data_IF_613286216370
#
_entry.id   IF_613286216370
#
_cell.length_a   1.000
_cell.length_b   1.000
_cell.length_c   1.000
_cell.angle_alpha   90.00
_cell.angle_beta   90.00
_cell.angle_gamma   90.00
#
_symmetry.space_group_name_H-M   'P 1'
#
loop_
_entity.id
_entity.type
_entity.pdbx_description
1 polymer ?
#
# COMPACT_ATOMS: atom_id res chain seq x y z
N UNK A 1 8.95 15.72 -19.54
CA UNK A 1 8.17 14.21 -19.69
C UNK A 1 9.43 13.22 -19.49
N UNK A 2 8.94 12.00 -18.84
CA UNK A 2 10.19 10.83 -18.94
C UNK A 2 9.17 9.59 -18.41
N UNK A 3 9.94 8.42 -19.61
CA UNK A 3 9.23 7.51 -19.76
C UNK A 3 9.71 6.71 -17.90
N UNK A 4 8.22 5.98 -17.71
CA UNK A 4 8.29 5.35 -16.36
C UNK A 4 7.79 4.45 -16.57
N UNK A 5 8.26 3.25 -16.80
CA UNK A 5 7.22 1.97 -16.95
C UNK A 5 6.65 1.44 -15.88
N UNK A 6 5.40 1.40 -15.94
CA UNK A 6 4.53 1.33 -15.03
C UNK A 6 3.24 0.23 -15.15
N UNK A 7 2.64 -0.32 -13.99
CA UNK A 7 1.43 -1.39 -14.52
C UNK A 7 0.83 -1.23 -12.50
N UNK A 8 -0.55 -1.21 -13.15
CA UNK A 8 -1.33 -1.30 -12.33
C UNK A 8 -2.09 -2.64 -12.15
N UNK A 9 -1.74 -2.86 -10.93
CA UNK A 9 -2.40 -4.62 -10.85
C UNK A 9 -3.74 -4.45 -9.86
N UNK A 10 -4.83 -4.64 -10.18
CA UNK A 10 -6.49 -4.32 -10.20
C UNK A 10 -7.07 -5.83 -9.90
N UNK A 11 -8.33 -5.45 -9.07
CA UNK A 11 -9.16 -6.80 -9.01
C UNK A 11 -10.48 -6.47 -9.29
N UNK A 12 -11.33 -7.94 -9.40
CA UNK A 12 -12.40 -7.66 -9.50
C UNK A 12 -13.32 -7.67 -8.46
N UNK A 13 -12.99 -7.44 -7.37
CA UNK A 13 -13.43 -7.66 -5.71
C UNK A 13 -12.47 -7.88 -4.87
N UNK A 14 -12.97 -7.29 -3.62
CA UNK A 14 -11.86 -7.23 -2.25
C UNK A 14 -11.81 -8.97 -2.13
N UNK A 15 -10.62 -9.38 -2.05
CA UNK A 15 -10.35 -11.44 -1.98
C UNK A 15 -10.47 -11.85 -3.21
N UNK A 16 -9.93 -11.46 -4.45
CA UNK A 16 -10.04 -12.20 -5.27
C UNK A 16 -8.39 -12.34 -5.80
N UNK A 17 -7.48 -12.11 -4.91
CA UNK A 17 -6.51 -12.39 -4.55
C UNK A 17 -5.68 -11.18 -5.43
N UNK A 18 -5.65 -10.11 -5.63
CA UNK A 18 -4.75 -9.00 -6.30
C UNK A 18 -3.87 -8.83 -5.24
N UNK A 19 -3.85 -8.85 -3.64
CA UNK A 19 -3.07 -8.27 -3.07
C UNK A 19 -1.48 -9.38 -2.84
N UNK A 20 -1.70 -10.56 -2.72
CA UNK A 20 -1.27 -11.73 -2.87
C UNK A 20 -0.46 -11.90 -4.68
N UNK A 21 -1.29 -11.68 -5.21
CA UNK A 21 -0.30 -11.29 -6.82
C UNK A 21 0.64 -9.91 -7.05
N UNK A 22 -0.01 -9.45 -6.56
CA UNK A 22 0.89 -7.49 -6.60
C UNK A 22 2.25 -8.09 -5.61
N UNK A 23 1.87 -9.10 -4.72
CA UNK A 23 3.29 -9.15 -3.93
C UNK A 23 4.25 -10.09 -4.41
N UNK A 24 3.54 -11.10 -4.88
CA UNK A 24 4.41 -12.32 -5.60
C UNK A 24 4.97 -11.33 -7.37
N UNK A 25 4.39 -10.99 -7.46
CA UNK A 25 5.10 -10.08 -8.94
C UNK A 25 5.78 -8.81 -8.68
N UNK A 26 5.63 -8.42 -7.56
CA UNK A 26 6.90 -7.60 -6.81
C UNK A 26 8.52 -8.29 -6.35
N UNK A 27 8.02 -9.07 -5.88
CA UNK A 27 9.05 -10.36 -5.44
C UNK A 27 9.42 -11.13 -6.80
N UNK A 28 8.61 -11.36 -8.07
CA UNK A 28 9.32 -12.21 -8.61
C UNK A 28 10.29 -10.76 -10.29
N UNK A 29 9.93 -10.09 -10.12
CA UNK A 29 10.82 -8.75 -10.52
C UNK A 29 11.95 -8.71 -10.02
N UNK A 30 12.11 -8.19 -8.62
CA UNK A 30 13.34 -8.05 -7.49
C UNK A 30 14.24 -9.03 -8.19
N UNK A 31 13.27 -10.14 -8.18
CA UNK A 31 14.56 -11.84 -7.56
C UNK A 31 15.44 -11.62 -9.22
N UNK A 32 14.55 -11.45 -10.12
CA UNK A 32 15.05 -11.18 -11.86
C UNK A 32 16.00 -9.76 -12.02
N UNK A 33 16.45 -9.23 -10.44
CA UNK A 33 17.35 -8.03 -10.46
C UNK A 33 16.63 -6.51 -11.05
N UNK A 34 15.38 -6.08 -11.44
CA UNK A 34 14.83 -5.20 -11.56
C UNK A 34 14.52 -4.31 -10.15
N UNK A 35 15.01 -2.95 -10.24
CA UNK A 35 14.86 -1.84 -9.12
C UNK A 35 13.18 -2.17 -9.03
N UNK A 36 12.58 -1.88 -8.16
CA UNK A 36 10.71 -2.52 -8.21
C UNK A 36 10.67 -1.02 -7.49
N UNK A 37 9.85 0.14 -8.13
CA UNK A 37 9.81 0.88 -6.93
C UNK A 37 7.62 0.26 -6.76
N UNK A 38 7.47 0.04 -5.43
CA UNK A 38 6.15 0.02 -4.89
C UNK A 38 5.08 1.20 -4.72
N UNK A 39 3.79 0.87 -5.16
CA UNK A 39 2.68 1.87 -4.74
C UNK A 39 1.47 0.85 -4.24
N UNK A 40 0.54 1.39 -3.41
CA UNK A 40 -0.71 1.40 -3.28
C UNK A 40 -1.48 2.36 -3.35
N UNK A 41 -2.84 1.57 -4.31
CA UNK A 41 -3.80 2.78 -4.36
C UNK A 41 -4.38 2.75 -2.78
N UNK A 42 -5.02 4.21 -2.49
CA UNK A 42 -5.98 4.47 -1.40
C UNK A 42 -4.98 4.63 0.33
N UNK A 43 -5.85 4.97 1.11
CA UNK A 43 -5.36 4.92 2.47
C UNK A 43 -5.25 3.85 3.34
N UNK A 44 -4.20 2.94 3.05
CA UNK A 44 -3.65 1.63 3.65
C UNK A 44 -2.46 1.76 3.96
N UNK A 45 -2.37 1.14 5.25
CA UNK A 45 -0.79 1.42 6.32
C UNK A 45 -0.29 0.08 6.06
N UNK A 46 -1.42 -1.52 5.65
CA UNK A 46 -0.73 -2.88 5.42
C UNK A 46 0.46 -2.80 4.64
N UNK A 47 -0.49 -3.11 3.44
CA UNK A 47 0.03 -3.48 2.21
C UNK A 47 1.80 -2.79 2.12
N UNK A 48 1.69 -1.66 2.02
CA UNK A 48 2.73 -0.56 1.88
C UNK A 48 3.99 -1.36 2.85
N UNK A 49 3.81 -2.12 3.44
CA UNK A 49 5.24 -2.15 4.75
C UNK A 49 5.12 -3.60 3.99
N UNK A 50 4.46 -4.40 3.57
CA UNK A 50 4.61 -6.03 2.76
C UNK A 50 6.02 -5.50 1.31
N UNK A 51 5.31 -4.48 0.33
CA UNK A 51 5.73 -4.19 -0.70
C UNK A 51 6.80 -3.28 -0.06
N UNK A 52 7.00 -2.69 0.65
CA UNK A 52 8.44 -2.19 1.45
C UNK A 52 9.48 -2.96 1.56
N UNK A 53 9.56 -4.47 2.65
CA UNK A 53 10.27 -5.45 2.71
C UNK A 53 10.58 -6.37 1.37
N UNK A 54 9.79 -6.35 0.19
CA UNK A 54 9.93 -7.72 -0.75
C UNK A 54 10.77 -6.66 -1.95
N UNK A 55 10.70 -5.33 -1.92
CA UNK A 55 11.30 -3.99 -2.83
C UNK A 55 12.57 -3.85 -2.24
N UNK A 56 12.98 -3.72 -0.95
CA UNK A 56 13.96 -2.63 -0.26
C UNK A 56 13.43 -1.75 -0.61
N UNK A 57 12.56 -0.93 -1.03
CA UNK A 57 12.03 0.79 -1.54
C UNK A 57 10.98 0.78 -0.71
N UNK A 58 10.75 2.13 -0.16
CA UNK A 58 9.60 2.54 0.60
C UNK A 58 8.73 2.43 -0.45
N UNK A 59 7.33 2.06 -0.38
CA UNK A 59 6.17 1.73 -0.74
C UNK A 59 5.14 3.26 -0.69
N UNK A 60 5.06 3.82 -1.67
CA UNK A 60 4.19 5.19 -1.14
C UNK A 60 2.60 5.10 -1.60
N UNK A 61 2.15 5.57 -0.92
CA UNK A 61 0.54 5.66 -1.30
C UNK A 61 0.16 6.28 -2.57
N UNK A 62 -1.12 6.42 -3.23
CA UNK A 62 -1.13 7.21 -4.42
C UNK A 62 -3.13 7.37 -4.08
N UNK A 63 -3.60 8.50 -3.35
CA UNK A 63 -4.96 8.95 -2.99
C UNK A 63 -5.60 9.86 -3.76
N UNK A 64 -6.39 9.96 -4.57
CA UNK A 64 -6.69 11.17 -5.48
C UNK A 64 -7.50 12.17 -4.41
N UNK A 65 -8.23 11.65 -3.70
CA UNK A 65 -8.94 11.93 -2.78
C UNK A 65 -7.90 13.17 -1.48
N UNK A 66 -7.04 12.61 -1.33
CA UNK A 66 -5.97 13.68 0.11
C UNK A 66 -4.94 14.27 -0.86
N UNK A 67 -4.66 13.85 -1.56
CA UNK A 67 -3.49 14.16 -2.23
C UNK A 67 -3.52 15.20 -3.52
N UNK A 68 -4.96 15.08 -4.26
CA UNK A 68 -5.54 15.18 -5.48
C UNK A 68 -4.29 14.74 -7.17
N UNK A 69 -5.08 14.89 -8.08
CA UNK A 69 -4.40 14.38 -8.83
C UNK A 69 -3.39 14.38 -9.59
N UNK A 70 -2.64 15.95 -9.19
CA UNK A 70 -1.42 16.75 -9.44
C UNK A 70 -0.22 16.08 -8.23
N UNK A 71 -0.46 15.88 -6.69
CA UNK A 71 0.18 15.31 -6.33
C UNK A 71 0.14 13.43 -6.29
N UNK A 72 -0.65 12.91 -6.76
CA UNK A 72 -0.44 11.87 -7.14
C UNK A 72 0.78 11.93 -8.64
N UNK A 73 0.40 12.15 -9.36
CA UNK A 73 1.29 12.85 -10.76
C UNK A 73 2.66 12.80 -9.97
N UNK A 74 3.01 14.18 -9.12
CA UNK A 74 3.88 14.12 -8.12
C UNK A 74 4.81 13.35 -7.82
N UNK A 75 4.10 12.62 -6.55
CA UNK A 75 4.92 11.82 -5.68
C UNK A 75 5.07 10.43 -6.53
N UNK A 76 4.36 10.36 -7.75
CA UNK A 76 4.72 8.99 -8.53
C UNK A 76 5.97 8.91 -9.80
N UNK A 77 6.11 10.35 -9.83
CA UNK A 77 7.03 10.37 -10.64
C UNK A 77 8.47 10.76 -9.60
N UNK A 78 8.26 11.70 -9.18
CA UNK A 78 9.74 11.99 -7.62
C UNK A 78 10.08 10.35 -7.72
N UNK A 79 9.64 9.72 -6.83
CA UNK A 79 9.31 8.60 -5.84
C UNK A 79 9.85 7.20 -7.07
N UNK A 80 9.57 6.86 -7.97
CA UNK A 80 9.93 6.49 -9.43
C UNK A 80 11.32 6.53 -9.83
N UNK A 81 12.32 7.69 -9.45
CA UNK A 81 13.26 7.85 -9.99
C UNK A 81 14.33 7.03 -9.68
N UNK A 82 14.96 6.54 -10.64
CA UNK A 82 15.84 4.60 -10.49
C UNK A 82 15.17 4.46 -10.10
N UNK A 83 14.34 3.67 -10.71
CA UNK A 83 13.52 2.24 -10.79
C UNK A 83 13.32 2.29 -12.05
N UNK A 84 13.07 0.65 -12.52
CA UNK A 84 13.15 0.01 -13.41
C UNK A 84 11.94 -0.15 -13.64
N UNK A 85 10.82 -0.52 -13.17
CA UNK A 85 9.22 -0.42 -13.29
C UNK A 85 8.99 0.06 -11.62
N UNK A 86 7.67 0.45 -12.27
CA UNK A 86 6.96 0.61 -11.15
C UNK A 86 5.42 0.06 -11.05
N UNK A 87 4.97 -0.83 -9.72
CA UNK A 87 4.06 -1.80 -9.64
C UNK A 87 3.26 -0.87 -8.80
N UNK A 88 2.00 -0.60 -9.05
CA UNK A 88 0.60 -0.12 -8.20
C UNK A 88 -0.09 -1.37 -7.72
N UNK A 89 -0.61 -1.49 -6.19
CA UNK A 89 -1.22 -2.54 -6.34
C UNK A 89 -2.71 -1.69 -5.85
N UNK A 90 -3.21 -1.69 -6.45
CA UNK A 90 -4.84 -1.09 -6.35
C UNK A 90 -6.20 -1.48 -4.93
N UNK A 91 -6.73 -0.85 -4.37
CA UNK A 91 -7.79 -1.01 -3.54
C UNK A 91 -9.23 -1.39 -4.06
N UNK A 92 -9.50 -1.97 -2.87
CA UNK A 92 -10.90 -2.81 -3.64
C UNK A 92 -11.13 -3.39 -5.11
N UNK A 93 -12.21 -3.50 -5.81
CA UNK A 93 -12.15 -3.77 -7.08
C UNK A 93 -12.08 -2.50 -7.96
N UNK A 94 -11.62 -2.22 -9.62
CA UNK A 94 -11.24 -1.71 -9.96
C UNK A 94 -11.56 -0.32 -10.42
N UNK A 95 -13.30 -0.30 -10.03
CA UNK A 95 -13.68 0.88 -9.89
C UNK A 95 -14.52 1.40 -8.88
N UNK A 96 -13.97 0.64 -7.87
CA UNK A 96 -14.76 0.57 -6.62
C UNK A 96 -14.03 1.91 -5.87
N UNK A 97 -14.61 3.12 -5.99
CA UNK A 97 -14.04 4.53 -5.35
C UNK A 97 -14.96 5.00 -4.21
N UNK A 98 -14.86 6.36 -3.90
CA UNK A 98 -15.34 7.24 -2.64
C UNK A 98 -17.26 7.20 -3.22
N UNK A 99 -18.27 6.87 -1.90
CA UNK A 99 -19.28 6.86 -2.49
C UNK A 99 -20.07 5.75 -3.76
N UNK A 100 -19.28 5.03 -3.89
CA UNK A 100 -19.82 4.27 -5.10
C UNK A 100 -19.30 4.74 -6.75
N UNK A 101 -18.55 6.08 -6.46
CA UNK A 101 -18.02 7.09 -7.73
C UNK A 101 -16.92 6.32 -8.19
N UNK A 102 -16.14 6.95 -9.43
CA UNK A 102 -15.09 6.42 -9.89
C UNK A 102 -13.88 7.63 -9.02
N UNK A 103 -14.24 8.44 -8.01
CA UNK A 103 -13.48 9.26 -7.64
C UNK A 103 -12.14 8.41 -6.74
N UNK A 104 -11.08 8.53 -6.35
CA UNK A 104 -10.21 7.77 -5.75
C UNK A 104 -10.13 6.30 -5.91
N UNK A 105 -10.78 5.73 -6.99
CA UNK A 105 -10.72 3.83 -7.30
C UNK A 105 -9.53 3.47 -7.96
N UNK A 106 -8.93 2.61 -7.87
CA UNK A 106 -8.10 2.19 -9.01
C UNK A 106 -7.90 2.45 -10.21
N UNK A 107 -9.22 2.82 -10.76
CA UNK A 107 -9.21 3.27 -12.25
C UNK A 107 -9.04 4.46 -12.36
N UNK A 108 -9.34 5.37 -11.43
CA UNK A 108 -9.10 6.94 -11.21
C UNK A 108 -7.04 7.00 -11.21
N UNK A 109 -7.41 6.55 -10.13
CA UNK A 109 -5.30 5.95 -10.06
C UNK A 109 -4.61 6.14 -11.83
N UNK A 110 -5.26 4.80 -11.99
CA UNK A 110 -4.73 3.83 -13.82
C UNK A 110 -4.88 5.50 -14.52
N UNK A 111 -5.69 6.02 -14.56
CA UNK A 111 -6.21 7.23 -15.29
C UNK A 111 -5.48 8.24 -15.52
N UNK A 112 -5.19 8.71 -14.12
CA UNK A 112 -4.03 9.95 -14.11
C UNK A 112 -2.47 9.39 -13.69
N UNK A 113 -2.17 7.84 -14.00
CA UNK A 113 -0.52 7.56 -14.43
C UNK A 113 -1.01 7.27 -15.90
N UNK A 114 -2.02 7.50 -16.60
CA UNK A 114 -2.03 6.68 -17.74
C UNK A 114 -1.21 5.03 -17.96
N UNK A 115 -1.54 4.42 -16.52
CA UNK A 115 -1.08 3.10 -16.92
C UNK A 115 -1.75 1.87 -17.15
N UNK A 116 -1.08 1.40 -17.69
CA UNK A 116 -1.65 -0.37 -18.08
C UNK A 116 -2.03 -0.89 -17.07
N UNK A 117 -3.72 -1.46 -17.02
CA UNK A 117 -3.83 -2.02 -16.02
C UNK A 117 -4.18 -3.80 -16.09
N UNK A 118 -3.26 -4.43 -14.98
CA UNK A 118 -3.28 -6.15 -15.20
C UNK A 118 -4.54 -6.39 -14.35
N UNK A 119 -5.66 -7.35 -14.55
CA UNK A 119 -6.60 -7.33 -14.08
C UNK A 119 -6.67 -8.88 -13.13
N UNK A 120 -6.70 -9.38 -12.20
CA UNK A 120 -6.78 -10.40 -11.29
C UNK A 120 -8.31 -10.86 -11.26
N UNK A 121 -8.74 -11.64 -11.73
CA UNK A 121 -10.41 -12.63 -11.84
C UNK A 121 -9.89 -13.71 -11.11
N UNK A 122 -10.87 -14.15 -10.20
CA UNK A 122 -11.05 -15.34 -8.93
C UNK A 122 -11.97 -16.16 -9.97
N UNK A 123 -11.20 -17.20 -10.66
CA UNK A 123 -11.47 -18.24 -11.57
C UNK A 123 -12.45 -19.38 -10.89
N UNK A 124 -12.02 -19.47 -9.30
CA UNK A 124 -12.14 -20.78 -8.51
C UNK A 124 -13.85 -21.34 -8.76
N UNK A 125 -14.75 -20.71 -9.12
CA UNK A 125 -15.57 -21.04 -9.21
C UNK A 125 -16.86 -21.08 -10.56
N UNK A 126 -15.27 -20.92 -11.41
CA UNK A 126 -15.94 -20.45 -12.92
C UNK A 126 -14.86 -21.08 -14.13
N UNK A 127 -15.61 -21.28 -15.08
CA UNK A 127 -14.65 -21.62 -16.47
C UNK A 127 -14.92 -20.30 -17.07
N UNK A 128 -15.90 -20.35 -18.51
CA UNK A 128 -16.21 -19.81 -19.31
C UNK A 128 -16.60 -18.26 -18.89
N UNK A 129 -17.50 -18.49 -17.64
CA UNK A 129 -18.33 -17.18 -17.49
C UNK A 129 -16.85 -16.44 -16.68
N UNK A 130 -15.84 -16.35 -16.75
CA UNK A 130 -14.65 -15.70 -15.99
C UNK A 130 -15.14 -14.23 -17.39
N UNK A 131 -15.01 -14.93 -18.67
CA UNK A 131 -14.64 -14.11 -19.77
C UNK A 131 -15.56 -12.96 -19.99
N UNK A 132 -16.81 -13.07 -19.67
CA UNK A 132 -17.75 -11.86 -19.68
C UNK A 132 -17.73 -10.94 -18.29
N UNK A 133 -17.61 -11.72 -17.23
CA UNK A 133 -16.12 -10.65 -16.66
C UNK A 133 -15.09 -9.72 -16.88
N UNK A 134 -14.55 -10.40 -17.93
CA UNK A 134 -13.29 -9.78 -18.36
C UNK A 134 -13.47 -8.96 -19.32
N UNK A 135 -14.62 -9.34 -20.11
CA UNK A 135 -15.42 -8.11 -20.99
C UNK A 135 -16.04 -6.97 -20.23
N UNK A 136 -16.77 -7.11 -19.35
CA UNK A 136 -17.50 -6.66 -18.60
C UNK A 136 -16.39 -5.37 -18.20
N UNK A 137 -15.61 -5.93 -17.38
CA UNK A 137 -14.49 -4.65 -16.73
C UNK A 137 -13.96 -3.89 -17.68
N UNK A 138 -13.22 -4.91 -19.15
CA UNK A 138 -12.49 -4.27 -19.90
C UNK A 138 -13.51 -2.97 -21.15
N UNK A 139 -14.61 -3.22 -20.68
CA UNK A 139 -15.59 -2.28 -21.47
C UNK A 139 -16.21 -1.33 -20.91
N UNK A 140 -15.99 -1.02 -19.48
CA UNK A 140 -17.20 -0.63 -18.69
C UNK A 140 -16.70 1.02 -18.71
N UNK A 141 -15.55 1.42 -18.34
CA UNK A 141 -14.61 2.86 -18.53
C UNK A 141 -13.87 2.84 -19.66
N UNK A 142 -14.39 3.48 -20.80
CA UNK A 142 -12.89 3.14 -22.25
C UNK A 142 -12.11 4.03 -22.16
N UNK A 143 -11.87 4.91 -20.89
CA UNK A 143 -10.45 5.69 -19.97
C UNK A 143 -9.48 4.72 -20.19
N UNK A 144 -10.09 3.80 -19.05
CA UNK A 144 -9.29 2.63 -18.34
C UNK A 144 -8.80 1.29 -19.78
N UNK A 145 -7.00 1.52 -19.80
CA UNK A 145 -7.08 0.49 -20.28
C UNK A 145 -6.76 -0.88 -19.73
N UNK A 146 -7.31 -1.73 -19.81
CA UNK A 146 -7.43 -3.21 -19.31
C UNK A 146 -6.71 -3.83 -20.13
N UNK A 147 -5.38 -3.80 -20.27
CA UNK A 147 -4.20 -4.27 -20.70
C UNK A 147 -3.90 -5.83 -20.82
N UNK A 148 -4.38 -6.54 -19.51
CA UNK A 148 -3.72 -7.64 -19.40
C UNK A 148 -5.26 -8.86 -18.32
N UNK A 149 -4.74 -10.12 -18.22
CA UNK A 149 -5.72 -10.55 -16.58
C UNK A 149 -5.03 -11.35 -16.68
N UNK A 150 -5.23 -11.66 -14.98
CA UNK A 150 -4.16 -13.40 -14.66
C UNK A 150 -5.24 -13.67 -14.04
N UNK A 151 -5.55 -14.86 -14.25
CA UNK A 151 -6.96 -15.94 -13.81
C UNK A 151 -6.16 -16.17 -12.85
N UNK A 152 -6.68 -16.23 -11.31
CA UNK A 152 -6.45 -16.70 -9.97
C UNK A 152 -7.02 -18.08 -9.85
N UNK A 153 -6.88 -18.94 -8.54
CA UNK A 153 -7.41 -19.73 -7.82
C UNK A 153 -7.98 -20.87 -9.05
N UNK A 154 -6.93 -21.26 -10.43
CA UNK A 154 -7.34 -22.45 -11.10
C UNK A 154 -7.36 -23.20 -10.40
N UNK A 155 -7.81 -24.50 -10.82
CA UNK A 155 -8.24 -25.62 -9.91
C UNK A 155 -7.69 -26.72 -10.55
N UNK A 156 -7.57 -26.88 -11.56
CA UNK A 156 -6.74 -27.99 -12.32
C UNK A 156 -6.23 -27.57 -14.31
N UNK A 157 -5.72 -28.49 -14.35
CA UNK A 157 -5.32 -28.69 -16.25
C UNK A 157 -5.82 -28.22 -17.05
N UNK A 158 -7.28 -29.13 -16.69
CA UNK A 158 -8.44 -29.40 -17.21
C UNK A 158 -9.48 -28.08 -17.25
N UNK A 159 -9.42 -27.44 -15.86
CA UNK A 159 -10.41 -25.99 -15.55
C UNK A 159 -9.10 -25.07 -16.48
N UNK A 160 -8.23 -24.91 -16.58
CA UNK A 160 -7.36 -23.81 -17.40
C UNK A 160 -7.89 -24.30 -19.09
N UNK A 161 -7.62 -25.38 -19.81
CA UNK A 161 -8.07 -25.34 -20.68
C UNK A 161 -9.59 -25.25 -21.08
N UNK A 162 -10.85 -25.07 -20.36
CA UNK A 162 -11.94 -24.55 -20.02
C UNK A 162 -11.88 -23.12 -20.84
N UNK A 163 -11.25 -22.31 -19.75
CA UNK A 163 -10.99 -20.56 -20.27
C UNK A 163 -10.45 -20.60 -21.40
N UNK A 164 -9.04 -20.83 -21.69
CA UNK A 164 -8.38 -20.76 -22.78
C UNK A 164 -8.99 -20.88 -24.13
N UNK A 165 -10.35 -21.45 -23.96
CA UNK A 165 -10.85 -21.84 -25.39
C UNK A 165 -11.74 -20.71 -25.78
N UNK A 166 -12.13 -19.18 -24.79
CA UNK A 166 -12.93 -18.10 -25.14
C UNK A 166 -12.41 -16.95 -25.02
N UNK A 167 -10.90 -16.56 -25.20
CA UNK A 167 -10.37 -15.28 -25.10
C UNK A 167 -10.41 -14.27 -25.59
N UNK A 168 -10.62 -12.89 -24.76
CA UNK A 168 -10.77 -11.70 -25.37
C UNK A 168 -9.87 -10.40 -25.08
N UNK A 169 -9.10 -11.07 -24.52
CA UNK A 169 -8.01 -9.83 -23.94
C UNK A 169 -6.55 -11.01 -23.24
N UNK A 170 -5.13 -10.09 -23.55
CA UNK A 170 -4.29 -11.17 -23.56
C UNK A 170 -4.13 -11.55 -21.99
N UNK A 171 -3.96 -13.15 -21.98
CA UNK A 171 -3.64 -14.00 -20.67
C UNK A 171 -2.31 -13.56 -20.35
N UNK A 172 -2.20 -13.06 -19.03
CA UNK A 172 -0.77 -12.91 -18.68
C UNK A 172 0.07 -13.56 -17.48
N UNK A 173 -1.38 -14.76 -17.14
CA UNK A 173 -1.19 -15.77 -15.87
C UNK A 173 -2.22 -16.63 -15.66
N UNK A 174 -1.58 -17.53 -15.00
CA UNK A 174 -3.09 -18.90 -14.64
C UNK A 174 -2.58 -19.46 -13.54
N UNK A 175 -2.78 -18.53 -12.10
CA UNK A 175 -1.97 -18.96 -10.85
C UNK A 175 -3.32 -20.44 -10.20
N UNK A 176 -2.45 -21.32 -9.89
CA UNK A 176 -3.09 -22.76 -8.88
C UNK A 176 -3.44 -21.75 -8.01
N UNK A 177 -4.86 -22.53 -7.44
CA UNK A 177 -5.39 -22.89 -5.98
C UNK A 177 -4.18 -23.23 -5.76
N UNK A 178 -3.75 -22.29 -4.35
CA UNK A 178 -2.74 -22.98 -2.98
C UNK A 178 -3.53 -22.87 -1.71
N UNK A 179 -3.48 -24.05 -1.48
CA UNK A 179 -4.24 -24.27 -0.29
C UNK A 179 -3.02 -23.75 1.02
N UNK A 180 -1.86 -24.21 1.02
CA UNK A 180 -0.72 -24.36 1.05
C UNK A 180 -0.52 -23.07 1.39
N UNK A 181 -0.77 -22.07 0.91
CA UNK A 181 -0.24 -20.84 1.42
C UNK A 181 -1.79 -19.67 1.57
N UNK A 182 -2.52 -19.73 2.38
CA UNK A 182 -3.61 -19.11 2.46
C UNK A 182 -3.47 -18.72 3.95
N UNK A 183 -3.31 -17.26 3.42
CA UNK A 183 -2.56 -16.18 4.35
C UNK A 183 -4.10 -16.32 5.59
N UNK A 184 -4.00 -16.76 6.85
CA UNK A 184 -4.79 -16.83 7.86
C UNK A 184 -5.15 -15.20 7.69
N UNK A 185 -7.17 -14.95 7.65
CA UNK A 185 -7.93 -13.72 8.52
C UNK A 185 -7.54 -13.83 9.63
N UNK A 186 -6.49 -13.25 10.16
CA UNK A 186 -6.05 -12.58 11.45
C UNK A 186 -6.57 -10.89 11.65
N UNK A 187 -7.39 -11.09 13.56
CA UNK A 187 -8.60 -10.62 13.98
C UNK A 187 -7.62 -8.77 13.21
N UNK A 188 -8.08 -8.41 12.96
CA UNK A 188 -7.66 -6.93 11.69
C UNK A 188 -6.69 -6.78 11.33
N UNK A 189 -7.07 -7.75 10.92
CA UNK A 189 -5.43 -7.57 9.25
C UNK A 189 -4.26 -7.40 9.76
N UNK A 190 -3.75 -7.72 11.01
CA UNK A 190 -2.21 -6.53 12.16
C UNK A 190 -0.99 -7.85 12.11
N UNK A 191 -0.67 -8.01 10.36
CA UNK A 191 0.26 -8.28 10.53
C UNK A 191 1.44 -7.29 9.65
N UNK A 192 2.12 -6.27 10.14
CA UNK A 192 3.25 -5.61 9.52
C UNK A 192 4.14 -6.33 9.04
N UNK A 193 4.44 -6.24 7.89
CA UNK A 193 5.95 -7.21 7.23
C UNK A 193 5.59 -8.47 7.52
N UNK A 194 4.62 -9.48 7.01
CA UNK A 194 4.92 -11.02 7.29
C UNK A 194 6.20 -11.68 8.31
N UNK A 195 6.08 -11.46 9.36
CA UNK A 195 6.41 -12.20 10.12
C UNK A 195 6.75 -13.92 10.12
N UNK A 196 6.09 -14.53 9.08
CA UNK A 196 6.22 -16.06 8.74
C UNK A 196 6.55 -15.96 7.46
N UNK A 197 7.32 -15.46 6.80
CA UNK A 197 7.28 -15.49 5.02
C UNK A 197 6.60 -16.36 4.30
N UNK A 198 5.50 -16.06 4.44
CA UNK A 198 4.03 -16.59 3.27
C UNK A 198 4.19 -15.97 2.04
N UNK A 199 4.07 -14.90 1.83
CA UNK A 199 4.51 -13.64 1.57
C UNK A 199 5.41 -13.95 0.33
N UNK A 200 6.45 -14.38 1.27
CA UNK A 200 8.00 -14.67 0.35
C UNK A 200 8.15 -15.91 -0.94
N UNK A 201 7.09 -16.37 -0.97
CA UNK A 201 6.65 -17.99 -1.72
C UNK A 201 5.91 -17.53 -2.88
N UNK A 202 5.06 -16.53 -2.97
CA UNK A 202 4.40 -16.74 -3.81
C UNK A 202 4.91 -15.84 -5.15
N UNK A 203 6.10 -15.23 -5.10
CA UNK A 203 7.16 -14.55 -6.21
C UNK A 203 7.50 -16.02 -6.91
N UNK A 204 7.99 -17.22 -6.27
CA UNK A 204 8.34 -18.26 -7.53
C UNK A 204 7.35 -18.93 -8.27
N UNK A 205 5.75 -18.54 -7.76
CA UNK A 205 4.69 -19.34 -7.99
C UNK A 205 4.37 -18.43 -9.61
N UNK A 206 4.29 -16.92 -9.57
CA UNK A 206 4.31 -15.85 -10.55
C UNK A 206 4.98 -16.41 -11.25
N UNK A 207 6.50 -16.28 -10.96
CA UNK A 207 7.44 -16.74 -11.83
C UNK A 207 6.82 -17.93 -12.83
N UNK A 208 6.77 -18.66 -12.64
CA UNK A 208 6.39 -19.86 -13.14
C UNK A 208 4.88 -20.17 -14.32
N UNK A 209 4.38 -19.04 -13.76
CA UNK A 209 3.09 -18.85 -14.11
C UNK A 209 2.08 -18.33 -14.73
N UNK A 210 3.05 -16.92 -14.93
CA UNK A 210 3.05 -15.77 -15.46
C UNK A 210 4.00 -15.42 -16.17
N UNK A 211 3.38 -14.45 -17.31
CA UNK A 211 4.61 -14.40 -18.56
C UNK A 211 5.19 -12.62 -17.88
N UNK A 212 5.81 -12.87 -17.29
CA UNK A 212 6.92 -11.82 -16.85
C UNK A 212 7.36 -10.63 -17.89
N UNK A 213 8.02 -11.65 -19.15
CA UNK A 213 8.11 -10.75 -20.26
C UNK A 213 7.11 -9.71 -20.58
N UNK A 214 5.73 -10.33 -20.57
CA UNK A 214 5.00 -10.07 -21.27
C UNK A 214 4.52 -9.10 -19.87
N UNK A 215 4.06 -8.91 -18.95
CA UNK A 215 4.15 -7.93 -18.22
C UNK A 215 5.12 -6.81 -18.45
N UNK A 216 5.93 -6.73 -18.67
CA UNK A 216 7.10 -5.76 -18.46
C UNK A 216 7.25 -4.83 -19.77
N UNK A 217 6.87 -5.45 -20.82
CA UNK A 217 6.61 -4.92 -22.08
C UNK A 217 5.45 -4.13 -22.05
N UNK A 218 4.21 -4.68 -21.53
CA UNK A 218 3.34 -3.72 -21.24
C UNK A 218 3.18 -2.93 -20.23
N UNK A 219 4.00 -2.81 -19.13
CA UNK A 219 4.34 -1.51 -17.87
C UNK A 219 4.94 -0.57 -18.88
N UNK A 220 6.18 -0.91 -19.80
CA UNK A 220 7.01 0.12 -20.71
C UNK A 220 5.88 0.49 -22.00
N UNK A 221 4.83 -0.06 -22.14
CA UNK A 221 3.94 0.66 -23.50
C UNK A 221 3.24 1.60 -22.24
N UNK A 222 3.04 2.16 -21.30
CA UNK A 222 2.47 3.35 -20.27
C UNK A 222 3.58 4.59 -20.97
N UNK A 223 2.54 5.72 -21.09
CA UNK A 223 3.21 7.14 -21.99
C UNK A 223 4.10 7.51 -21.11
N UNK A 224 4.94 8.83 -21.35
CA UNK A 224 5.76 9.87 -20.29
C UNK A 224 4.75 10.56 -20.01
N UNK A 225 5.08 10.44 -18.57
CA UNK A 225 4.69 11.60 -17.63
C UNK A 225 5.06 12.86 -17.52
N UNK A 226 4.67 13.48 -17.02
CA UNK A 226 5.31 15.38 -16.71
C UNK A 226 6.41 14.42 -15.31
N UNK A 227 7.55 15.61 -15.64
CA UNK A 227 8.28 15.59 -14.50
C UNK A 227 7.89 16.83 -14.00
N UNK A 228 8.07 16.85 -12.15
CA UNK A 228 7.72 17.68 -11.51
C UNK A 228 8.89 18.30 -11.62
N UNK A 229 8.63 19.75 -11.00
CA UNK A 229 9.79 20.63 -11.16
C UNK A 229 10.93 20.14 -9.76
N UNK A 230 11.56 20.15 -9.67
CA UNK A 230 12.72 19.98 -8.35
C UNK A 230 11.96 20.68 -7.36
N UNK A 231 11.81 20.15 -6.31
CA UNK A 231 10.83 20.24 -5.00
C UNK A 231 11.88 21.48 -3.94
N UNK A 232 11.10 22.94 -3.91
CA UNK A 232 11.66 23.84 -3.40
C UNK A 232 13.13 23.48 -2.48
N UNK A 233 13.80 24.54 -2.53
CA UNK A 233 14.76 23.89 -1.44
C UNK A 233 14.40 23.54 -0.05
N UNK A 234 15.12 22.68 1.02
CA UNK A 234 15.11 22.85 2.63
C UNK A 234 14.71 24.22 3.16
N UNK A 235 13.43 24.49 3.71
CA UNK A 235 13.67 25.78 4.89
C UNK A 235 14.65 26.00 6.07
N UNK A 236 15.24 26.79 5.75
CA UNK A 236 15.84 27.04 6.74
C UNK A 236 15.66 27.39 8.04
N UNK A 237 14.17 27.06 8.61
CA UNK A 237 14.02 26.86 9.96
C UNK A 237 14.46 25.07 10.43
N UNK A 238 14.99 25.17 11.55
CA UNK A 238 14.75 23.97 12.59
C UNK A 238 14.24 23.63 13.38
N UNK A 239 12.66 23.08 13.19
CA UNK A 239 12.36 22.60 14.50
C UNK A 239 12.13 21.10 14.24
N UNK A 240 12.34 20.62 15.77
CA UNK A 240 13.04 19.39 16.38
C UNK A 240 10.87 18.66 16.34
N UNK A 241 10.76 17.75 15.32
CA UNK A 241 9.13 16.60 15.66
C UNK A 241 9.58 15.31 16.48
N UNK A 242 9.37 15.60 17.47
CA UNK A 242 8.84 14.10 17.83
C UNK A 242 8.28 13.09 17.27
N UNK A 243 8.33 12.30 16.69
CA UNK A 243 7.49 11.25 16.03
C UNK A 243 7.46 10.02 16.71
N UNK A 244 5.95 9.52 17.54
CA UNK A 244 5.84 8.21 17.98
C UNK A 244 6.39 6.99 17.57
N UNK A 245 7.14 6.16 17.33
CA UNK A 245 7.42 5.40 16.45
C UNK A 245 7.07 3.62 17.12
N UNK A 246 7.09 2.82 17.31
CA UNK A 246 7.07 2.12 17.78
C UNK A 246 5.77 0.74 17.15
N UNK A 247 5.65 -0.44 17.86
CA UNK A 247 4.18 -1.42 17.21
C UNK A 247 3.08 -0.61 17.93
N UNK A 248 2.76 0.31 18.70
CA UNK A 248 1.42 0.94 19.06
C UNK A 248 1.47 1.75 18.31
N UNK A 249 2.58 2.97 17.33
CA UNK A 249 2.23 3.63 16.77
C UNK A 249 3.23 3.24 15.41
N UNK A 250 2.55 2.94 14.55
CA UNK A 250 3.35 2.09 13.18
C UNK A 250 2.47 2.91 12.24
N UNK A 251 1.60 3.36 12.13
CA UNK A 251 0.33 4.46 11.02
C UNK A 251 1.14 5.38 10.23
N UNK A 252 1.88 5.57 9.22
CA UNK A 252 2.34 6.66 8.95
C UNK A 252 2.15 6.97 7.58
N UNK A 253 1.95 7.93 7.03
CA UNK A 253 2.36 7.87 5.47
C UNK A 253 3.26 8.48 5.33
N UNK A 254 4.54 8.27 4.54
CA UNK A 254 5.61 8.31 4.48
C UNK A 254 5.73 9.51 3.87
N UNK A 255 4.99 9.90 2.95
CA UNK A 255 4.80 12.08 1.96
C UNK A 255 4.51 12.40 3.51
N UNK A 256 3.49 12.85 4.78
CA UNK A 256 3.46 13.12 5.28
C UNK A 256 4.84 13.70 6.22
N UNK A 257 5.53 12.49 6.73
CA UNK A 257 7.08 12.83 6.76
C UNK A 257 8.01 13.31 6.19
N UNK A 258 8.00 13.29 4.62
CA UNK A 258 8.77 13.74 3.94
C UNK A 258 8.61 15.23 3.53
N UNK A 259 7.17 15.52 3.60
CA UNK A 259 6.69 16.87 3.60
C UNK A 259 6.89 17.79 5.09
N UNK A 260 7.11 17.37 6.30
CA UNK A 260 7.68 17.88 7.44
C UNK A 260 8.94 18.70 7.02
N UNK A 261 10.03 17.14 6.55
CA UNK A 261 11.18 17.31 6.60
C UNK A 261 11.74 18.36 5.87
N UNK A 262 10.90 18.67 4.39
CA UNK A 262 10.94 19.56 3.57
C UNK A 262 10.66 20.62 3.61
N UNK A 263 9.86 20.77 4.85
CA UNK A 263 9.49 22.29 5.19
C UNK A 263 10.56 22.27 6.54
N UNK A 264 11.52 21.74 6.29
CA UNK A 264 12.84 22.14 7.78
C UNK A 264 12.69 21.49 9.31
N UNK A 265 11.43 20.78 9.24
CA UNK A 265 11.70 19.90 10.37
C UNK A 265 12.71 18.91 10.54
N UNK A 266 13.19 18.14 11.76
CA UNK A 266 14.02 17.36 11.82
C UNK A 266 13.34 16.08 12.53
N UNK A 267 12.94 15.28 12.02
CA UNK A 267 12.14 14.28 12.97
C UNK A 267 12.63 13.72 13.96
N UNK A 268 12.53 13.34 15.06
CA UNK A 268 13.22 12.63 15.88
C UNK A 268 12.41 11.52 16.84
N UNK A 269 12.51 10.24 16.08
CA UNK A 269 11.71 9.04 16.35
C UNK A 269 12.13 8.67 18.09
N UNK A 270 10.90 8.16 18.14
CA UNK A 270 10.91 7.31 20.06
C UNK A 270 9.75 6.62 20.04
N UNK A 271 9.96 5.79 20.95
CA UNK A 271 8.75 4.63 21.49
C UNK A 271 8.22 5.05 22.69
N UNK A 272 7.13 5.58 22.66
CA UNK A 272 6.27 6.04 23.94
C UNK A 272 5.90 4.79 24.84
N UNK A 273 6.08 3.15 24.52
CA UNK A 273 6.27 2.24 25.18
C UNK A 273 7.66 2.39 25.97
N UNK A 274 8.71 2.71 25.33
CA UNK A 274 9.70 2.32 26.39
C UNK A 274 11.07 3.83 26.58
N UNK A 275 10.30 4.53 25.60
CA UNK A 275 11.64 5.63 25.64
C UNK A 275 10.89 6.66 26.99
N UNK A 276 11.66 7.67 27.27
CA UNK A 276 11.59 9.18 27.46
C UNK A 276 11.15 10.17 26.16
N UNK A 277 10.54 10.79 26.89
CA UNK A 277 10.55 12.40 25.63
C UNK A 277 11.68 12.73 25.50
N UNK A 278 11.82 12.73 24.20
CA UNK A 278 12.91 13.14 23.55
C UNK A 278 13.06 14.81 23.98
N UNK A 279 13.88 15.62 23.69
CA UNK A 279 13.61 16.75 23.77
C UNK A 279 13.47 17.78 21.89
N UNK A 280 12.63 17.66 21.99
CA UNK A 280 11.38 18.22 20.75
C UNK A 280 10.54 19.40 21.08
N UNK A 281 10.66 20.04 19.78
CA UNK A 281 9.97 21.69 19.79
C UNK A 281 8.25 21.42 19.51
N UNK A 282 7.77 20.21 18.93
CA UNK A 282 6.43 19.28 19.33
C UNK A 282 6.41 18.27 18.60
N UNK A 283 5.07 17.58 18.64
CA UNK A 283 4.77 16.50 18.73
C UNK A 283 4.13 15.95 17.86
N UNK A 284 4.12 14.92 16.58
CA UNK A 284 3.41 13.72 16.33
C UNK A 284 3.35 12.47 16.34
N UNK A 285 1.67 11.89 16.93
CA UNK A 285 1.18 10.95 17.39
C UNK A 285 0.43 10.19 16.16
N UNK A 286 0.89 9.16 15.64
CA UNK A 286 0.44 9.08 15.01
C UNK A 286 -0.63 7.31 15.16
N UNK A 287 -1.29 6.75 14.06
CA UNK A 287 -1.94 6.03 14.01
C UNK A 287 -1.52 4.56 14.69
N UNK A 288 -1.88 3.41 15.05
CA UNK A 288 -1.78 2.26 15.54
C UNK A 288 -2.66 1.97 16.09
N UNK A 289 -2.15 0.21 17.01
CA UNK A 289 -2.79 -0.30 17.69
C UNK A 289 -2.41 -0.16 19.48
N UNK A 290 -2.56 1.10 19.81
CA UNK A 290 -2.35 1.26 21.57
C UNK A 290 -2.72 0.17 22.21
N UNK A 291 -4.25 -0.13 22.18
CA UNK A 291 -4.97 -1.07 22.38
C UNK A 291 -4.52 -2.14 22.85
N UNK A 292 -3.56 -3.12 21.44
CA UNK A 292 -2.50 -4.17 22.04
C UNK A 292 -1.50 -4.10 23.01
N UNK A 293 -1.16 -2.80 23.46
CA UNK A 293 -0.24 -2.00 24.00
C UNK A 293 -0.26 -1.56 25.77
N UNK A 294 -1.63 -1.66 25.75
CA UNK A 294 -2.63 -0.89 26.83
C UNK A 294 -1.21 -1.27 28.58
N UNK A 295 -0.86 -2.08 28.54
CA UNK A 295 -0.27 -2.23 30.04
C UNK A 295 0.95 -1.60 29.72
N UNK A 296 2.01 -1.92 28.53
CA UNK A 296 3.13 -1.09 28.39
C UNK A 296 3.09 0.12 28.49
N UNK A 297 2.24 0.76 27.70
CA UNK A 297 2.04 2.07 27.64
C UNK A 297 1.28 2.92 28.71
N UNK A 298 0.59 2.21 29.61
CA UNK A 298 0.01 2.36 31.01
C UNK A 298 1.39 2.79 31.72
N UNK A 299 2.24 1.81 31.61
CA UNK A 299 3.61 1.90 32.92
C UNK A 299 4.46 2.65 32.15
N UNK A 300 4.41 2.93 30.85
CA UNK A 300 5.80 3.99 29.95
C UNK A 300 5.87 5.21 31.51
N UNK A 301 6.98 5.60 31.40
CA UNK A 301 7.80 6.98 31.77
C UNK A 301 7.57 8.18 30.96
N UNK A 302 7.65 8.01 29.73
CA UNK A 302 6.81 8.57 28.74
C UNK A 302 5.55 8.98 28.81
N UNK A 303 5.14 8.37 29.22
CA UNK A 303 3.10 8.79 29.40
C UNK A 303 3.29 10.02 30.61
N UNK A 304 3.50 10.62 31.52
CA UNK A 304 4.27 11.61 32.30
C UNK A 304 4.86 12.27 32.30
N UNK A 305 5.82 12.43 31.12
CA UNK A 305 6.62 13.92 30.50
C UNK A 305 5.55 14.56 29.26
N UNK A 306 5.42 13.42 28.40
CA UNK A 306 4.16 13.91 27.42
C UNK A 306 2.60 14.75 27.89
N UNK A 307 1.93 14.10 29.32
CA UNK A 307 1.48 14.99 29.96
C UNK A 307 1.81 16.36 30.69
N UNK A 308 2.99 16.40 31.18
CA UNK A 308 3.63 17.55 31.71
C UNK A 308 4.42 18.64 30.20
N UNK A 309 4.59 18.38 29.60
CA UNK A 309 5.34 18.92 28.18
C UNK A 309 3.82 19.66 27.61
N UNK A 310 3.04 18.51 26.89
CA UNK A 310 1.38 18.90 26.30
C UNK A 310 1.31 20.06 27.65
N UNK A 311 0.98 19.77 28.96
CA UNK A 311 0.00 20.41 29.74
C UNK A 311 1.03 21.89 29.77
N UNK A 312 2.25 22.43 29.70
CA UNK A 312 3.29 23.07 29.69
C UNK A 312 3.10 24.10 28.13
N UNK A 313 1.98 23.84 26.85
CA UNK A 313 1.79 24.57 26.26
C UNK A 313 2.32 23.24 24.76
N UNK A 314 3.38 22.52 24.73
CA UNK A 314 3.90 22.10 23.59
C UNK A 314 2.85 21.45 22.25
N UNK A 315 3.03 21.91 21.46
CA UNK A 315 2.02 21.17 20.24
C UNK A 315 2.09 20.42 20.24
N UNK A 316 1.09 19.72 19.43
CA UNK A 316 1.02 17.95 19.64
C UNK A 316 -0.15 17.93 18.12
N UNK A 317 -0.20 17.01 17.24
CA UNK A 317 -0.98 16.27 16.55
C UNK A 317 -1.01 15.00 16.30
N UNK A 318 -2.27 14.61 17.23
CA UNK A 318 -2.10 12.80 17.31
C UNK A 318 -3.21 12.57 16.70
N UNK A 319 -3.73 11.71 15.35
CA UNK A 319 -4.13 10.54 15.01
C UNK A 319 -4.68 9.34 15.44
N UNK A 320 -5.86 8.80 15.05
CA UNK A 320 -6.52 7.48 15.49
C UNK A 320 -5.94 7.02 16.84
N UNK A 321 -5.40 6.35 16.96
CA UNK A 321 -4.16 5.17 17.72
C UNK A 321 -3.49 6.72 18.69
N UNK A 322 -2.62 7.14 17.90
CA UNK A 322 -2.41 8.69 19.25
C UNK A 322 -3.77 9.54 19.83
N UNK A 323 -4.57 10.22 19.19
CA UNK A 323 -5.69 10.22 19.99
C UNK A 323 -6.46 9.37 21.29
N UNK A 324 -6.55 8.07 21.02
CA UNK A 324 -6.66 7.14 22.15
C UNK A 324 -5.39 7.38 23.21
N UNK A 325 -4.10 7.35 22.77
CA UNK A 325 -3.32 7.28 23.89
C UNK A 325 -3.30 8.79 24.95
N UNK A 326 -3.96 9.34 24.03
CA UNK A 326 -3.57 10.92 24.52
C UNK A 326 -5.21 11.66 25.18
N UNK A 327 -6.25 10.17 25.79
CA UNK A 327 -7.30 10.20 26.31
C UNK A 327 -7.01 9.63 28.37
N UNK A 328 -8.04 10.44 28.96
CA UNK A 328 -7.37 9.99 30.27
C UNK A 328 -6.87 8.35 29.98
N UNK A 329 -7.75 7.66 30.23
CA UNK A 329 -7.75 6.31 30.24
C UNK A 329 -8.59 5.31 29.07
N UNK A 330 -7.95 4.22 28.71
CA UNK A 330 -8.62 3.11 27.94
C UNK A 330 -8.66 2.01 28.25
N UNK A 331 -9.92 1.43 28.72
CA UNK A 331 -10.73 0.09 29.15
C UNK A 331 -10.91 -1.02 27.66
N UNK A 332 -10.58 -2.00 28.44
CA UNK A 332 -10.08 -3.38 27.50
C UNK A 332 -10.62 -4.33 28.62
N UNK A 333 -11.45 -4.83 28.25
CA UNK A 333 -12.05 -6.32 28.69
C UNK A 333 -12.01 -5.93 30.33
N UNK A 334 -12.93 -4.91 30.64
CA UNK A 334 -13.27 -4.64 31.84
C UNK A 334 -12.22 -3.92 32.70
N UNK A 335 -10.57 -3.55 32.46
CA UNK A 335 -9.78 -3.21 32.66
C UNK A 335 -9.50 -1.92 32.26
N UNK A 336 -9.20 -0.84 33.23
CA UNK A 336 -8.81 0.52 32.65
C UNK A 336 -7.13 0.35 33.13
N UNK A 337 -6.92 0.93 32.04
CA UNK A 337 -5.40 1.62 31.45
C UNK A 337 -5.51 2.77 31.91
N UNK A 338 -4.38 4.08 32.47
CA UNK A 338 -4.17 5.26 32.16
C UNK A 338 -3.59 5.33 30.78
N UNK A 339 -4.01 6.62 30.61
CA UNK A 339 -3.43 7.30 28.71
C UNK A 339 -2.00 8.26 29.66
N UNK A 340 -2.19 8.44 28.32
CA UNK A 340 -0.95 10.19 28.32
C UNK A 340 -1.47 11.05 28.87
#
# INVERSE_FOLDING_TARGET
MRPIPRIVIAGTHSGCGKTTLASGLMEALTARGLTVQPFKVGPDFIDPTHHSAICGRTSRNLDPFMMGEEGVQETFARISSGADIAVVEGAMGLYDGLEGGDTASTAHVAKILGAPVLLVVDAGGASRSVHAVVRGYAGFDPAVRVAGVIFNRIGSPRHRAFIEATESVPVCGWVPRRQDLAVGSRHLGLALADEDGTMARFGAVVEETCDLPGIIDLAQSAPPLPVPPEAFGRAEMRVRIGVASDAAFCFYYTDNLDRLVQAGAELVFFSPMTDRLPEVDGLYIGGGYPELHAEALAASRCREDLRRAIGDGMPVFAECGGLIYLSERLTIDNRDHPMA
#
